data_IF_610344597157
#
_entry.id   IF_610344597157
#
_cell.length_a   1.000
_cell.length_b   1.000
_cell.length_c   1.000
_cell.angle_alpha   90.00
_cell.angle_beta   90.00
_cell.angle_gamma   90.00
#
_symmetry.space_group_name_H-M   'P 1'
#
loop_
_entity.id
_entity.type
_entity.pdbx_description
1 polymer ?
#
# COMPACT_ATOMS: atom_id res chain seq x y z
N UNK A 1 8.70 31.57 -8.94
CA UNK A 1 8.75 30.42 -7.82
C UNK A 1 9.50 29.34 -9.08
N UNK A 2 10.42 29.51 -9.14
CA UNK A 2 11.63 28.55 -10.19
C UNK A 2 11.46 26.75 -9.70
N UNK A 3 10.89 25.83 -10.70
CA UNK A 3 10.68 24.40 -10.37
C UNK A 3 11.96 24.07 -10.05
N UNK A 4 12.57 23.87 -9.14
CA UNK A 4 13.69 22.58 -8.53
C UNK A 4 13.13 21.62 -9.33
N UNK A 5 13.06 21.15 -10.31
CA UNK A 5 12.99 19.47 -10.91
C UNK A 5 14.42 19.15 -10.67
N UNK A 6 15.28 19.32 -9.71
CA UNK A 6 16.21 18.37 -9.54
C UNK A 6 15.93 16.78 -9.36
N UNK A 7 16.35 16.49 -10.81
CA UNK A 7 16.24 15.01 -10.88
C UNK A 7 17.27 13.74 -9.67
N UNK A 8 15.93 13.82 -8.71
CA UNK A 8 17.11 13.22 -7.66
C UNK A 8 17.04 11.92 -8.06
N UNK A 9 18.47 11.70 -8.22
CA UNK A 9 19.46 10.73 -8.49
C UNK A 9 19.63 9.90 -7.08
N UNK A 10 18.90 9.03 -6.82
CA UNK A 10 19.19 8.42 -5.42
C UNK A 10 20.56 7.62 -5.16
N UNK A 11 20.85 6.97 -6.52
CA UNK A 11 21.66 6.15 -6.51
C UNK A 11 23.10 6.30 -5.86
N UNK A 12 23.42 7.43 -6.02
CA UNK A 12 24.35 8.33 -5.27
C UNK A 12 24.22 8.31 -3.13
N UNK A 13 23.04 7.94 -3.38
CA UNK A 13 22.72 7.99 -1.83
C UNK A 13 22.40 6.48 -1.15
N UNK A 14 23.16 5.49 -2.21
CA UNK A 14 23.32 4.33 -1.52
C UNK A 14 24.65 3.76 -0.92
N UNK A 15 24.93 3.06 0.17
CA UNK A 15 26.07 2.84 1.14
C UNK A 15 27.04 2.30 -0.09
N UNK A 16 28.79 2.45 0.12
CA UNK A 16 29.40 2.12 -0.82
C UNK A 16 29.36 0.69 -0.94
N UNK A 17 29.24 0.24 0.48
CA UNK A 17 29.23 -1.18 0.95
C UNK A 17 28.55 -1.86 -0.22
N UNK A 18 27.08 -1.23 -0.30
CA UNK A 18 25.73 -2.07 -0.74
C UNK A 18 25.81 -1.26 -2.29
N UNK A 19 26.74 -1.24 -3.04
CA UNK A 19 26.45 -0.71 -4.41
C UNK A 19 27.20 -2.01 -5.10
N UNK A 20 27.87 -2.59 -4.99
CA UNK A 20 28.17 -3.97 -5.41
C UNK A 20 27.12 -5.18 -5.70
N UNK A 21 26.60 -5.00 -4.65
CA UNK A 21 25.28 -6.01 -4.76
C UNK A 21 23.72 -5.20 -5.25
N UNK A 22 23.99 -4.04 -5.28
CA UNK A 22 22.80 -3.33 -6.42
C UNK A 22 23.04 -3.26 -7.88
N UNK A 23 24.38 -3.13 -7.92
CA UNK A 23 24.58 -3.40 -9.38
C UNK A 23 24.43 -5.05 -10.08
N UNK A 24 24.60 -5.79 -8.97
CA UNK A 24 24.40 -7.00 -9.24
C UNK A 24 23.12 -7.85 -9.42
N UNK A 25 22.27 -7.14 -8.29
CA UNK A 25 20.40 -6.70 -8.53
C UNK A 25 20.54 -6.15 -9.95
N UNK A 26 20.93 -5.31 -10.52
CA UNK A 26 20.24 -4.69 -11.86
C UNK A 26 20.69 -5.80 -13.11
N UNK A 27 21.40 -6.33 -12.86
CA UNK A 27 22.09 -7.00 -14.09
C UNK A 27 21.17 -8.36 -13.64
N UNK A 28 20.90 -8.86 -12.90
CA UNK A 28 19.83 -9.79 -12.33
C UNK A 28 18.35 -9.68 -13.50
N UNK A 29 18.07 -7.91 -13.27
CA UNK A 29 17.02 -8.05 -13.43
C UNK A 29 16.70 -7.13 -15.01
N UNK A 30 18.53 -7.01 -15.99
CA UNK A 30 17.77 -7.43 -17.30
C UNK A 30 18.03 -8.74 -18.19
N UNK A 31 18.19 -9.41 -17.67
CA UNK A 31 18.27 -11.06 -18.22
C UNK A 31 17.10 -11.43 -17.44
N UNK A 32 15.93 -10.77 -16.80
CA UNK A 32 14.83 -11.73 -15.89
C UNK A 32 13.49 -11.26 -16.58
N UNK A 33 13.14 -12.22 -17.14
CA UNK A 33 11.62 -12.50 -17.66
C UNK A 33 10.45 -13.04 -16.85
N UNK A 34 10.43 -13.40 -15.72
CA UNK A 34 9.44 -13.58 -14.82
C UNK A 34 8.85 -13.06 -13.81
N UNK A 35 8.34 -13.55 -12.67
CA UNK A 35 7.69 -12.71 -11.85
C UNK A 35 8.79 -12.08 -10.36
N UNK A 36 8.84 -10.85 -10.34
CA UNK A 36 9.16 -10.14 -9.13
C UNK A 36 9.80 -11.02 -7.65
N UNK A 37 8.95 -11.76 -7.38
CA UNK A 37 8.82 -12.74 -6.52
C UNK A 37 9.87 -13.83 -6.18
N UNK A 38 10.18 -14.19 -7.42
CA UNK A 38 11.44 -15.29 -7.41
C UNK A 38 13.01 -14.30 -7.23
N UNK A 39 12.81 -13.10 -7.74
CA UNK A 39 14.24 -12.11 -7.90
C UNK A 39 14.28 -11.74 -5.75
N UNK A 40 15.77 -12.53 -5.49
CA UNK A 40 16.08 -12.03 -4.33
C UNK A 40 16.31 -10.44 -4.86
N UNK A 41 15.51 -9.93 -3.50
CA UNK A 41 16.42 -8.08 -3.74
C UNK A 41 17.20 -8.11 -2.41
N UNK A 42 17.79 -7.10 -2.85
CA UNK A 42 19.16 -6.83 -1.86
C UNK A 42 18.16 -6.36 -0.19
N UNK A 43 18.63 -6.65 1.02
CA UNK A 43 17.76 -6.18 2.29
C UNK A 43 17.85 -4.82 2.42
N UNK A 44 18.73 -4.05 1.91
CA UNK A 44 18.67 -2.48 1.67
C UNK A 44 17.48 -1.58 1.23
N UNK A 45 17.29 -2.55 0.08
CA UNK A 45 15.89 -2.37 -0.15
C UNK A 45 14.59 -3.09 0.02
N UNK A 46 14.38 -3.67 1.12
CA UNK A 46 13.25 -4.48 1.74
C UNK A 46 12.83 -3.47 2.84
N UNK A 47 11.13 -3.00 2.79
CA UNK A 47 10.89 -2.41 4.14
C UNK A 47 10.37 -3.15 5.32
N UNK A 48 10.80 -3.05 6.52
CA UNK A 48 10.50 -4.33 7.59
C UNK A 48 8.75 -4.36 7.86
N UNK A 49 7.89 -3.81 7.25
CA UNK A 49 6.41 -4.08 7.02
C UNK A 49 6.13 -5.41 5.90
N UNK A 50 5.33 -6.11 6.80
CA UNK A 50 4.51 -6.82 5.17
C UNK A 50 3.32 -6.37 4.78
N UNK A 51 3.12 -6.97 3.08
CA UNK A 51 1.97 -6.09 2.49
C UNK A 51 1.04 -5.78 2.97
N UNK A 52 0.44 -7.08 3.92
CA UNK A 52 -0.78 -6.97 4.60
C UNK A 52 -1.11 -5.67 5.71
N UNK A 53 -0.16 -5.50 6.17
CA UNK A 53 -0.34 -4.13 6.65
C UNK A 53 -0.54 -2.88 5.77
N UNK A 54 -0.78 -2.55 4.73
CA UNK A 54 -0.99 -1.76 3.70
C UNK A 54 -2.20 -1.25 3.69
N UNK A 55 -3.32 -2.11 3.97
CA UNK A 55 -5.17 -2.20 4.62
C UNK A 55 -4.80 -1.17 5.45
N UNK A 56 -4.41 -0.96 6.46
CA UNK A 56 -4.26 0.28 7.02
C UNK A 56 -4.78 1.41 6.52
N UNK A 57 -3.75 1.72 5.11
CA UNK A 57 -4.27 3.12 4.70
C UNK A 57 -5.89 3.03 4.28
N UNK A 58 -6.88 2.19 3.58
CA UNK A 58 -7.86 2.56 3.64
C UNK A 58 -8.54 3.41 5.34
N UNK A 59 -8.16 3.29 6.13
CA UNK A 59 -8.72 3.65 7.29
C UNK A 59 -7.69 4.75 8.35
N UNK A 60 -6.78 5.53 7.62
CA UNK A 60 -5.96 6.34 8.60
C UNK A 60 -6.67 8.10 8.41
N UNK A 61 -7.99 7.96 7.94
CA UNK A 61 -8.97 8.77 8.14
C UNK A 61 -9.80 8.57 8.59
N UNK A 62 -10.26 7.86 9.85
CA UNK A 62 -11.93 7.34 10.22
C UNK A 62 -12.83 8.65 10.56
N UNK A 63 -12.06 9.76 10.75
CA UNK A 63 -13.51 10.88 10.35
C UNK A 63 -14.32 11.26 8.87
N UNK A 64 -12.76 10.59 8.14
CA UNK A 64 -13.61 10.66 6.37
C UNK A 64 -14.93 9.75 5.90
N UNK A 65 -13.98 8.33 6.99
CA UNK A 65 -14.92 7.43 6.52
C UNK A 65 -16.31 7.13 6.94
N UNK A 66 -16.35 7.30 8.41
CA UNK A 66 -18.14 8.14 9.07
C UNK A 66 -18.15 9.11 8.34
N UNK A 67 -17.92 10.26 8.01
CA UNK A 67 -18.73 11.35 7.44
C UNK A 67 -19.59 10.67 6.11
N UNK A 68 -19.09 9.38 5.56
CA UNK A 68 -20.20 9.36 4.21
C UNK A 68 -21.62 8.85 4.70
N UNK A 69 -21.74 8.46 6.12
CA UNK A 69 -23.04 8.18 6.18
C UNK A 69 -23.88 9.29 6.57
N UNK A 70 -23.16 10.86 6.89
CA UNK A 70 -24.14 12.06 7.72
C UNK A 70 -24.96 12.18 6.88
N UNK A 71 -24.47 12.21 5.40
CA UNK A 71 -26.05 13.33 4.76
C UNK A 71 -27.18 12.35 4.39
N UNK A 72 -28.29 12.79 3.71
CA UNK A 72 -29.43 12.05 3.38
C UNK A 72 -29.39 12.28 2.17
N UNK A 73 -28.54 12.95 1.54
CA UNK A 73 -28.58 13.14 -0.09
C UNK A 73 -27.49 12.41 -0.62
N UNK A 74 -27.88 11.77 -2.02
CA UNK A 74 -27.36 10.85 -2.55
C UNK A 74 -25.95 11.28 -2.97
N UNK A 75 -26.19 12.59 -3.62
CA UNK A 75 -25.21 12.89 -4.28
C UNK A 75 -23.86 13.47 -3.40
N UNK A 76 -24.57 14.47 -2.23
CA UNK A 76 -23.71 14.75 -1.15
C UNK A 76 -22.77 13.25 -0.41
N UNK A 77 -23.43 12.49 -0.33
CA UNK A 77 -22.68 11.03 0.79
C UNK A 77 -21.32 10.61 -0.80
N UNK A 78 -21.96 10.89 -2.13
CA UNK A 78 -20.83 9.94 -3.30
C UNK A 78 -20.12 10.98 -3.50
N UNK A 79 -20.07 12.13 -2.31
CA UNK A 79 -18.84 13.48 -2.50
C UNK A 79 -18.12 12.73 -1.55
N UNK A 80 -18.60 12.46 -0.49
CA UNK A 80 -18.02 12.05 0.96
C UNK A 80 -17.33 10.72 0.80
N UNK A 81 -17.73 10.00 0.28
CA UNK A 81 -17.30 8.66 -0.55
C UNK A 81 -15.92 9.05 -1.24
N UNK A 82 -16.29 9.91 -2.01
CA UNK A 82 -14.73 10.20 -3.45
C UNK A 82 -13.89 11.13 -2.29
N UNK A 83 -13.93 11.62 -1.59
CA UNK A 83 -13.43 12.46 -0.49
C UNK A 83 -12.35 11.62 0.12
N UNK A 84 -12.90 10.39 0.81
CA UNK A 84 -12.51 9.57 1.84
C UNK A 84 -11.91 8.46 0.64
N UNK A 85 -11.97 8.45 -0.55
CA UNK A 85 -11.22 7.27 -1.75
C UNK A 85 -9.99 8.10 -1.55
N UNK A 86 -10.21 9.15 -2.14
CA UNK A 86 -8.91 10.11 -2.99
C UNK A 86 -7.90 10.24 -1.38
N UNK A 87 -8.47 10.43 -0.64
CA UNK A 87 -7.64 10.61 0.95
C UNK A 87 -6.57 9.33 1.42
N UNK A 88 -7.78 7.58 0.98
CA UNK A 88 -6.75 6.39 1.34
C UNK A 88 -5.75 6.41 0.01
N UNK A 89 -5.92 6.94 -1.37
CA UNK A 89 -5.15 6.95 -2.04
C UNK A 89 -3.47 7.71 -1.83
N UNK A 90 -3.88 8.58 -1.47
CA UNK A 90 -2.65 9.69 -0.78
C UNK A 90 -1.68 9.06 0.37
N UNK A 91 -2.60 8.29 1.47
CA UNK A 91 -2.15 7.67 1.89
C UNK A 91 -1.26 6.60 1.67
N UNK A 92 -1.64 5.78 0.87
CA UNK A 92 -0.98 4.50 0.40
C UNK A 92 0.13 4.35 -0.67
N UNK A 93 -0.03 6.61 -1.86
CA UNK A 93 0.88 6.22 -2.61
C UNK A 93 1.96 7.06 -2.08
N UNK A 94 1.52 8.43 -1.56
CA UNK A 94 2.22 8.99 -1.34
C UNK A 94 2.64 10.04 0.04
N UNK A 95 2.33 9.24 0.92
CA UNK A 95 2.81 9.50 2.71
C UNK A 95 3.81 8.00 2.77
N UNK A 96 3.65 7.07 2.52
CA UNK A 96 4.14 5.53 3.10
C UNK A 96 5.92 5.93 2.89
N UNK A 97 6.03 6.70 2.13
CA UNK A 97 7.69 6.91 1.99
C UNK A 97 8.07 8.50 2.53
N UNK A 98 8.82 8.52 3.63
CA UNK A 98 9.20 9.71 3.97
C UNK A 98 10.23 10.27 3.19
N UNK A 99 9.81 11.82 3.31
CA UNK A 99 10.35 13.05 2.26
C UNK A 99 11.98 12.66 2.56
N UNK A 100 12.48 12.21 1.04
CA UNK A 100 14.07 11.96 1.20
C UNK A 100 14.20 10.75 1.14
N UNK A 101 13.64 9.84 1.38
CA UNK A 101 13.37 8.18 1.05
C UNK A 101 13.12 7.75 -0.09
N UNK A 102 13.13 6.38 -0.39
CA UNK A 102 12.54 6.07 -1.28
C UNK A 102 12.29 4.70 -1.13
N UNK A 103 11.24 4.14 -2.02
CA UNK A 103 10.08 2.83 -1.94
C UNK A 103 10.96 1.85 -1.81
N UNK A 104 10.46 0.81 -0.77
CA UNK A 104 11.22 -0.41 -0.63
C UNK A 104 10.09 -1.11 -0.75
N UNK A 105 10.74 -2.23 -1.12
CA UNK A 105 9.53 -3.49 -1.19
C UNK A 105 9.36 -4.18 0.11
N UNK A 106 8.07 -4.23 -0.17
CA UNK A 106 7.56 -4.89 1.59
C UNK A 106 7.47 -6.47 1.55
N UNK A 107 7.73 -6.99 2.54
CA UNK A 107 7.75 -8.35 2.62
C UNK A 107 6.70 -9.09 1.92
N UNK A 108 6.88 -10.16 1.13
CA UNK A 108 5.53 -11.01 0.73
C UNK A 108 5.10 -11.32 1.79
N UNK A 109 3.48 -11.43 2.36
CA UNK A 109 2.83 -12.28 3.07
C UNK A 109 2.78 -13.59 2.95
N UNK A 110 2.92 -14.59 4.21
CA UNK A 110 2.82 -16.02 4.03
C UNK A 110 1.52 -16.21 3.51
N UNK A 111 0.68 -17.66 3.20
CA UNK A 111 -0.38 -18.11 3.34
C UNK A 111 -0.87 -17.88 4.42
N UNK A 112 -2.33 -17.58 5.05
CA UNK A 112 -2.86 -17.53 6.31
C UNK A 112 -2.27 -16.26 7.27
N UNK A 113 -0.84 -15.34 6.89
CA UNK A 113 -1.07 -14.50 8.03
C UNK A 113 -1.95 -13.09 7.97
N UNK A 114 -2.01 -12.80 9.00
CA UNK A 114 -3.21 -12.00 9.63
C UNK A 114 -2.67 -10.54 9.97
N UNK A 115 -3.48 -9.45 9.55
CA UNK A 115 -2.76 -8.14 10.36
C UNK A 115 -4.16 -7.61 11.36
N UNK A 116 -4.03 -7.56 12.55
CA UNK A 116 -5.94 -6.76 12.97
C UNK A 116 -5.42 -5.48 13.56
N UNK A 117 -6.45 -4.70 13.26
CA UNK A 117 -6.06 -3.22 13.77
C UNK A 117 -6.97 -2.98 14.68
N UNK A 118 -7.31 -1.93 15.65
CA UNK A 118 -8.55 -1.25 15.93
C UNK A 118 -8.24 0.02 15.89
N UNK A 119 -9.03 1.08 15.82
CA UNK A 119 -9.08 2.61 16.20
C UNK A 119 -9.90 2.46 17.15
N UNK A 120 -9.65 3.47 18.26
CA UNK A 120 -10.78 3.56 19.05
C UNK A 120 -11.42 5.18 18.58
N UNK A 121 -12.38 5.35 19.01
CA UNK A 121 -13.25 6.44 18.91
C UNK A 121 -12.43 7.59 18.81
N UNK A 122 -11.89 8.16 17.32
CA UNK A 122 -11.45 9.47 17.10
C UNK A 122 -12.73 10.65 16.56
N UNK A 123 -12.75 11.36 17.69
CA UNK A 123 -13.36 13.03 17.55
C UNK A 123 -15.25 12.52 17.15
N UNK A 124 -15.43 11.24 17.60
CA UNK A 124 -17.04 10.88 17.31
C UNK A 124 -17.23 9.90 16.25
N UNK A 125 -15.76 9.17 15.62
CA UNK A 125 -16.22 8.73 14.61
C UNK A 125 -16.68 7.25 15.27
N UNK A 126 -16.18 6.89 16.31
CA UNK A 126 -16.81 5.32 16.81
C UNK A 126 -15.16 4.59 16.64
N UNK A 127 -15.12 3.07 16.91
CA UNK A 127 -14.87 2.66 16.62
C UNK A 127 -14.47 1.62 15.08
N UNK A 128 -13.32 1.76 15.20
CA UNK A 128 -13.40 0.67 14.02
C UNK A 128 -12.14 -0.43 13.92
N UNK A 129 -12.97 -1.33 13.73
CA UNK A 129 -11.87 -2.62 13.58
C UNK A 129 -11.25 -3.23 11.95
N UNK A 130 -10.30 -3.52 12.09
CA UNK A 130 -9.69 -4.14 10.70
C UNK A 130 -9.09 -5.45 10.52
N UNK A 131 -9.71 -6.33 9.97
CA UNK A 131 -8.76 -7.70 9.85
C UNK A 131 -8.53 -7.73 8.19
N UNK A 132 -7.36 -8.53 8.22
CA UNK A 132 -6.93 -8.74 6.63
C UNK A 132 -6.44 -10.05 7.21
N UNK A 133 -6.20 -11.00 5.93
CA UNK A 133 -5.77 -12.41 5.38
C UNK A 133 -5.14 -12.55 4.27
N UNK A 134 -3.85 -13.33 4.07
CA UNK A 134 -3.86 -13.64 3.06
C UNK A 134 -4.11 -14.61 2.69
N UNK A 135 -4.66 -14.69 2.06
CA UNK A 135 -6.04 -15.73 1.41
C UNK A 135 -5.47 -16.61 0.47
N UNK A 136 -4.31 -16.46 -0.15
CA UNK A 136 -3.77 -16.63 -1.57
C UNK A 136 -2.06 -16.53 -1.55
N UNK A 137 -1.35 -17.34 -1.46
CA UNK A 137 0.35 -17.10 -1.86
C UNK A 137 0.52 -16.87 -3.40
N UNK A 138 -0.30 -17.70 -4.51
CA UNK A 138 0.29 -18.14 -5.71
C UNK A 138 -1.30 -18.39 -6.53
N UNK A 139 -1.89 -17.13 -6.76
CA UNK A 139 -1.43 -16.29 -6.99
C UNK A 139 -1.35 -15.30 -5.73
N UNK A 140 -0.72 -13.76 -5.33
CA UNK A 140 -1.22 -13.26 -3.74
C UNK A 140 -2.41 -12.48 -3.48
N UNK A 141 -3.08 -12.72 -2.92
CA UNK A 141 -4.40 -12.33 -2.33
C UNK A 141 -4.80 -11.70 -0.99
N UNK A 142 -4.69 -10.57 -0.78
CA UNK A 142 -5.05 -10.76 0.48
C UNK A 142 -6.68 -10.52 0.78
N UNK A 143 -7.10 -10.95 1.52
CA UNK A 143 -9.09 -10.22 2.24
C UNK A 143 -8.45 -9.45 3.03
N UNK A 144 -9.85 -8.31 3.07
CA UNK A 144 -9.89 -7.29 4.29
C UNK A 144 -10.98 -7.21 4.70
N UNK A 145 -11.40 -6.88 5.57
CA UNK A 145 -12.49 -6.63 6.26
C UNK A 145 -12.78 -5.86 6.91
N UNK A 146 -13.10 -4.45 7.43
CA UNK A 146 -13.04 -2.89 8.00
C UNK A 146 -14.55 -3.27 8.50
N UNK A 147 -15.01 -2.73 9.89
CA UNK A 147 -16.32 -2.34 10.73
C UNK A 147 -16.17 -1.53 11.29
N UNK A 148 -17.25 -0.31 11.28
CA UNK A 148 -17.74 0.47 12.21
C UNK A 148 -19.30 0.32 12.94
N UNK A 149 -19.37 -0.29 13.53
CA UNK A 149 -20.45 -0.76 14.36
C UNK A 149 -21.46 0.73 14.41
N UNK A 150 -20.91 2.07 15.28
CA UNK A 150 -21.47 3.25 15.54
C UNK A 150 -22.35 3.95 14.41
N UNK A 151 -21.72 3.85 13.14
CA UNK A 151 -22.06 4.09 11.83
C UNK A 151 -23.00 3.45 10.91
N UNK A 152 -22.78 2.04 11.73
CA UNK A 152 -23.35 1.23 10.66
C UNK A 152 -22.07 0.74 9.00
N UNK A 153 -21.08 1.14 8.77
CA UNK A 153 -20.13 1.10 7.90
C UNK A 153 -19.56 -0.39 7.85
N UNK A 154 -19.52 -0.62 7.01
CA UNK A 154 -18.91 -2.29 6.64
C UNK A 154 -18.07 -1.35 5.36
N UNK A 155 -16.77 -1.97 5.32
CA UNK A 155 -15.91 -1.96 4.31
C UNK A 155 -15.04 -3.74 3.95
N UNK A 156 -15.32 -4.26 2.89
CA UNK A 156 -14.80 -5.70 2.60
C UNK A 156 -14.20 -5.46 1.41
N UNK A 157 -13.39 -6.13 0.85
CA UNK A 157 -12.56 -6.60 -0.12
C UNK A 157 -11.85 -7.76 -0.31
N UNK A 158 -10.90 -7.59 -1.38
CA UNK A 158 -9.02 -7.96 -1.24
C UNK A 158 -8.64 -7.47 -2.63
N UNK A 159 -7.39 -7.72 -2.47
CA UNK A 159 -6.42 -6.95 -3.16
C UNK A 159 -5.31 -7.89 -3.82
N UNK A 160 -4.76 -7.71 -4.58
CA UNK A 160 -3.89 -8.83 -5.47
C UNK A 160 -3.13 -7.81 -6.48
N UNK A 161 -1.78 -8.94 -6.36
CA UNK A 161 -1.15 -7.90 -7.01
C UNK A 161 -0.43 -8.71 -7.87
N UNK A 162 -0.24 -8.11 -9.39
CA UNK A 162 0.79 -8.92 -10.45
C UNK A 162 1.92 -7.95 -10.43
N UNK A 163 3.11 -8.60 -10.55
CA UNK A 163 4.55 -7.59 -10.90
C UNK A 163 5.00 -7.56 -11.78
N UNK A 164 5.37 -6.99 -12.98
CA UNK A 164 6.33 -7.39 -14.35
C UNK A 164 7.25 -6.06 -14.45
N UNK A 165 8.39 -6.47 -14.95
CA UNK A 165 9.44 -5.83 -15.29
C UNK A 165 8.96 -5.47 -17.03
N UNK A 166 9.48 -4.22 -17.53
CA UNK A 166 9.27 -3.35 -18.99
C UNK A 166 10.87 -2.64 -18.71
N UNK A 167 11.71 -3.15 -19.46
CA UNK A 167 13.25 -2.58 -19.42
C UNK A 167 13.31 -1.73 -18.44
N UNK A 168 13.54 -0.01 -18.14
CA UNK A 168 14.00 0.77 -16.61
C UNK A 168 12.98 0.50 -16.16
N UNK A 169 11.17 -0.01 -16.06
CA UNK A 169 10.01 0.16 -14.94
C UNK A 169 10.19 -1.10 -14.60
N UNK A 170 9.48 -1.25 -13.24
CA UNK A 170 8.45 -2.41 -12.63
C UNK A 170 6.99 -1.44 -12.63
N UNK A 171 6.06 -2.58 -13.54
CA UNK A 171 4.78 -2.76 -13.78
C UNK A 171 4.08 -3.35 -12.72
N UNK A 172 3.53 -2.92 -11.40
CA UNK A 172 2.42 -2.82 -10.81
C UNK A 172 1.13 -3.29 -11.38
N UNK A 173 0.21 -4.54 -11.56
CA UNK A 173 -0.81 -4.50 -11.86
C UNK A 173 -2.03 -4.91 -10.93
N UNK A 174 -2.75 -4.24 -10.24
CA UNK A 174 -3.79 -4.28 -9.15
C UNK A 174 -4.68 -4.83 -9.62
N UNK A 175 -5.09 -6.24 -8.78
CA UNK A 175 -6.15 -7.25 -9.18
C UNK A 175 -6.76 -7.35 -7.80
N UNK A 176 -8.07 -6.92 -7.58
CA UNK A 176 -8.96 -6.88 -7.07
C UNK A 176 -10.53 -5.94 -6.79
N UNK A 177 -10.92 -6.46 -6.37
CA UNK A 177 -12.51 -5.47 -5.94
C UNK A 177 -12.70 -5.68 -4.15
N UNK A 178 -13.37 -4.37 -4.14
CA UNK A 178 -13.66 -3.28 -2.97
C UNK A 178 -15.21 -3.05 -2.85
#
# INVERSE_FOLDING_TARGET
>A
MSDNNEEVNNVDKIPTEQKGAFHSFLKSLASFSGDLSSLTCPAFLLAPVSLIEYSEYWTQQPDLFTDITKPDDEVERMTNFVKWFISSLNASYSRRVPKGEWEKKPYNPVLGEQYKMHWGDLNGSGETDVLCEQVSHHPPITGFYIKNDKHGLVLNGHSGQKTRFSSTSLICDQVGQS
#
